data_IF_563942067243
#
_entry.id   IF_563942067243
#
_cell.length_a   1.000
_cell.length_b   1.000
_cell.length_c   1.000
_cell.angle_alpha   90.00
_cell.angle_beta   90.00
_cell.angle_gamma   90.00
#
_symmetry.space_group_name_H-M   'P 1'
#
loop_
_entity.id
_entity.type
_entity.pdbx_description
1 polymer ?
#
# COMPACT_ATOMS: atom_id res chain seq x y z
N UNK A 1 18.28 23.24 39.69
CA UNK A 1 17.87 22.65 38.41
C UNK A 1 16.83 21.48 38.84
N UNK A 2 15.63 21.86 38.29
CA UNK A 2 14.94 20.61 38.19
C UNK A 2 14.82 20.13 37.36
N UNK A 3 15.12 18.95 36.94
CA UNK A 3 15.20 17.71 35.61
C UNK A 3 13.82 17.47 35.35
N UNK A 4 13.13 18.69 34.69
CA UNK A 4 11.61 18.18 33.76
C UNK A 4 11.83 17.01 32.62
N UNK A 5 12.10 15.75 33.15
CA UNK A 5 12.07 14.83 32.50
C UNK A 5 10.08 14.52 32.25
N UNK A 6 9.75 15.33 31.13
CA UNK A 6 8.96 15.05 30.69
C UNK A 6 8.98 13.82 30.40
N UNK A 7 8.27 12.67 30.98
CA UNK A 7 8.08 11.32 30.52
C UNK A 7 7.00 11.65 28.90
N UNK A 8 7.33 11.47 27.65
CA UNK A 8 6.77 11.16 26.52
C UNK A 8 5.38 10.25 27.00
N UNK A 9 4.22 10.41 27.09
CA UNK A 9 3.77 9.37 27.58
C UNK A 9 3.60 8.36 25.95
N UNK A 10 4.18 7.62 25.44
CA UNK A 10 3.89 6.35 24.50
C UNK A 10 2.47 6.37 24.36
N UNK A 11 2.27 6.65 22.70
CA UNK A 11 1.16 6.53 22.68
C UNK A 11 0.59 5.19 22.22
N UNK A 12 -0.83 5.18 22.55
CA UNK A 12 -1.33 3.98 22.57
C UNK A 12 -2.33 3.47 21.55
N UNK A 13 -2.21 2.38 21.19
CA UNK A 13 -3.20 1.74 19.93
C UNK A 13 -4.15 2.97 19.62
N UNK A 14 -5.63 3.03 20.68
CA UNK A 14 -6.38 4.08 20.47
C UNK A 14 -6.50 5.18 19.86
N UNK A 15 -5.05 5.93 20.46
CA UNK A 15 -4.42 6.94 20.23
C UNK A 15 -3.80 7.30 18.65
N UNK A 16 -3.60 5.92 18.03
CA UNK A 16 -2.28 5.88 16.59
C UNK A 16 -4.06 5.38 15.88
N UNK A 17 -4.74 4.65 16.15
CA UNK A 17 -6.28 3.99 15.06
C UNK A 17 -6.67 5.85 15.18
N UNK A 18 -7.12 6.54 16.41
CA UNK A 18 -8.31 7.89 16.06
C UNK A 18 -7.27 8.89 14.91
N UNK A 19 -5.87 8.96 15.26
CA UNK A 19 -5.29 9.91 14.39
C UNK A 19 -4.89 9.49 12.85
N UNK A 20 -5.17 8.11 12.95
CA UNK A 20 -5.19 7.22 11.61
C UNK A 20 -6.52 7.56 10.91
N UNK A 21 -7.84 7.41 11.05
CA UNK A 21 -8.71 7.47 11.07
C UNK A 21 -9.40 8.82 10.81
N UNK A 22 -8.64 9.81 11.48
CA UNK A 22 -8.52 11.70 11.15
C UNK A 22 -8.35 11.79 9.85
N UNK A 23 -7.12 11.00 9.57
CA UNK A 23 -6.15 11.81 8.10
C UNK A 23 -6.90 10.51 7.04
N UNK A 24 -7.11 9.28 7.31
CA UNK A 24 -7.84 7.96 6.17
C UNK A 24 -8.74 7.77 6.78
N UNK A 25 -9.73 8.52 6.28
CA UNK A 25 -11.31 8.07 6.89
C UNK A 25 -11.82 6.74 6.37
N UNK A 26 -11.95 5.47 6.97
CA UNK A 26 -12.45 4.10 6.84
C UNK A 26 -13.84 4.49 5.64
N UNK A 27 -14.46 5.39 5.89
CA UNK A 27 -16.01 5.70 5.49
C UNK A 27 -15.23 6.23 3.60
N UNK A 28 -14.43 6.37 4.06
CA UNK A 28 -13.70 6.78 2.50
C UNK A 28 -13.29 5.66 1.47
N UNK A 29 -13.37 4.17 2.04
CA UNK A 29 -13.37 2.82 1.60
C UNK A 29 -14.56 3.00 0.12
N UNK A 30 -14.37 2.22 -0.85
CA UNK A 30 -15.12 1.76 -1.46
C UNK A 30 -16.29 0.87 -1.01
N UNK A 31 -17.30 0.71 -1.52
CA UNK A 31 -18.48 0.05 -0.53
C UNK A 31 -18.29 -1.46 -0.92
N UNK A 32 -17.50 -1.89 -1.55
CA UNK A 32 -16.91 -3.34 -1.49
C UNK A 32 -15.61 -3.99 -0.49
N UNK A 33 -15.00 -2.76 -0.23
CA UNK A 33 -13.81 -2.94 0.87
C UNK A 33 -13.98 -3.00 2.32
N UNK A 34 -13.29 -3.72 2.55
CA UNK A 34 -13.25 -3.67 4.09
C UNK A 34 -12.19 -2.74 5.32
N UNK A 35 -12.04 -1.98 5.20
CA UNK A 35 -10.96 -1.04 5.81
C UNK A 35 -11.21 -1.09 7.36
N UNK A 36 -10.59 -1.24 8.00
CA UNK A 36 -10.33 -0.76 9.36
C UNK A 36 -10.34 -1.92 10.26
N UNK A 37 -10.73 -2.20 11.57
CA UNK A 37 -10.73 -3.44 12.36
C UNK A 37 -10.90 -4.50 11.88
N UNK A 38 -10.04 -5.28 11.75
CA UNK A 38 -10.51 -7.11 11.20
C UNK A 38 -10.58 -7.99 12.53
N UNK A 39 -9.72 -7.39 13.47
CA UNK A 39 -9.36 -7.97 14.35
C UNK A 39 -9.26 -7.17 15.51
N UNK A 40 -9.95 -6.94 16.67
CA UNK A 40 -9.82 -6.33 17.87
C UNK A 40 -9.87 -7.10 19.53
N UNK A 41 -8.59 -7.64 19.73
CA UNK A 41 -8.59 -8.79 20.99
C UNK A 41 -9.06 -7.88 22.12
N UNK A 42 -9.13 -6.64 22.29
CA UNK A 42 -9.31 -5.44 23.73
C UNK A 42 -8.07 -4.99 24.26
N UNK A 43 -6.98 -4.72 22.86
CA UNK A 43 -5.85 -3.63 22.99
C UNK A 43 -5.53 -2.41 23.21
N UNK A 44 -6.58 -1.62 22.72
CA UNK A 44 -6.59 -0.27 22.71
C UNK A 44 -6.06 0.89 23.43
N UNK A 45 -5.81 0.01 24.98
CA UNK A 45 -5.50 1.13 25.89
C UNK A 45 -3.91 0.45 26.09
N UNK A 46 -3.06 -0.24 25.08
CA UNK A 46 -1.58 -0.55 25.18
C UNK A 46 -0.80 0.26 24.59
N UNK A 47 0.64 0.39 24.73
CA UNK A 47 1.53 1.53 24.17
C UNK A 47 1.27 0.68 22.87
N UNK A 48 1.32 1.18 21.64
CA UNK A 48 1.04 0.85 20.07
C UNK A 48 2.53 0.16 20.15
N UNK A 49 2.84 -0.87 19.50
CA UNK A 49 4.36 -1.78 19.07
C UNK A 49 3.32 -2.52 17.62
N UNK A 50 3.71 -1.83 17.03
CA UNK A 50 3.18 -2.25 14.85
C UNK A 50 3.67 -2.65 14.41
N UNK A 51 3.70 -4.09 13.60
CA UNK A 51 3.94 -4.57 12.84
C UNK A 51 3.40 -4.86 11.84
N UNK A 52 4.11 -3.65 10.78
CA UNK A 52 3.28 -3.78 9.55
C UNK A 52 3.49 -4.04 8.42
N UNK A 53 2.29 -4.68 7.36
CA UNK A 53 2.23 -5.32 5.74
C UNK A 53 1.81 -4.97 5.07
N UNK A 54 2.37 -5.66 3.90
CA UNK A 54 1.20 -5.16 2.87
C UNK A 54 0.13 -6.47 3.39
N UNK A 55 0.05 -7.71 2.84
CA UNK A 55 -1.06 -8.85 3.23
C UNK A 55 -0.82 -9.08 4.54
N UNK A 56 -1.79 -9.15 5.44
CA UNK A 56 -1.72 -9.66 6.59
C UNK A 56 -2.07 -11.54 6.85
N UNK A 57 -0.75 -12.20 6.69
CA UNK A 57 -0.23 -13.42 6.51
C UNK A 57 -0.54 -14.69 8.06
N UNK A 58 -0.57 -15.65 7.72
CA UNK A 58 0.07 -16.39 8.85
C UNK A 58 1.09 -16.28 9.06
N UNK A 59 1.86 -16.48 8.35
CA UNK A 59 3.18 -15.82 8.50
C UNK A 59 3.71 -14.29 9.10
N UNK A 60 2.84 -13.63 8.88
CA UNK A 60 3.25 -12.23 9.43
C UNK A 60 2.63 -12.15 11.22
N UNK A 61 1.88 -13.21 11.50
CA UNK A 61 1.42 -13.28 12.57
C UNK A 61 2.28 -14.10 13.54
N UNK A 62 2.87 -15.17 13.10
CA UNK A 62 4.00 -15.78 13.79
C UNK A 62 5.33 -15.18 14.08
N UNK A 63 5.43 -14.16 13.00
CA UNK A 63 6.24 -13.09 12.95
C UNK A 63 6.02 -12.76 14.41
N UNK A 64 4.91 -11.66 14.54
CA UNK A 64 4.64 -11.19 15.56
C UNK A 64 4.95 -11.56 16.60
N UNK A 65 4.12 -13.19 16.92
CA UNK A 65 4.16 -14.19 18.11
C UNK A 65 5.42 -14.30 18.50
N UNK A 66 6.64 -14.60 17.23
CA UNK A 66 8.15 -14.84 18.05
C UNK A 66 9.08 -13.63 18.45
N UNK A 67 8.43 -12.22 17.92
CA UNK A 67 9.00 -11.35 18.65
C UNK A 67 8.27 -11.00 19.71
N UNK A 68 7.39 -11.20 20.02
CA UNK A 68 6.46 -11.06 21.23
C UNK A 68 7.51 -11.87 22.14
N UNK A 69 7.63 -13.26 21.80
CA UNK A 69 8.44 -14.88 22.71
C UNK A 69 10.20 -14.36 23.17
N UNK A 70 10.66 -12.89 22.04
CA UNK A 70 11.77 -12.29 22.13
C UNK A 70 11.54 -11.27 23.31
N UNK A 71 10.39 -10.49 23.90
CA UNK A 71 10.09 -9.61 24.48
C UNK A 71 10.04 -8.12 23.86
N UNK A 72 9.79 -8.30 22.32
CA UNK A 72 9.14 -6.69 22.19
C UNK A 72 7.28 -7.04 21.79
N UNK A 73 6.64 -6.42 22.65
CA UNK A 73 5.27 -7.02 22.33
C UNK A 73 4.57 -6.45 22.00
N UNK A 74 4.49 -6.84 20.86
CA UNK A 74 3.84 -6.71 19.38
C UNK A 74 2.40 -6.82 19.73
N UNK A 75 1.70 -5.75 19.90
CA UNK A 75 0.42 -5.95 19.84
C UNK A 75 -0.91 -5.07 18.76
N UNK A 76 -0.13 -4.73 17.80
CA UNK A 76 -1.05 -4.36 16.44
C UNK A 76 0.02 -5.03 15.04
N UNK A 77 -1.06 -5.98 14.15
CA UNK A 77 -0.80 -5.71 12.95
C UNK A 77 -1.36 -4.65 12.10
N UNK A 78 -0.73 -3.69 11.37
CA UNK A 78 -1.04 -2.96 10.55
C UNK A 78 -0.79 -3.48 9.06
N UNK A 79 -2.17 -3.88 8.59
CA UNK A 79 -1.82 -4.24 7.00
C UNK A 79 -2.49 -3.05 5.59
N UNK A 80 -2.07 -3.06 4.90
CA UNK A 80 -2.93 -2.50 3.65
C UNK A 80 -4.21 -3.21 2.94
N UNK A 81 -4.03 -4.51 2.60
CA UNK A 81 -4.61 -5.85 2.19
C UNK A 81 -5.82 -6.01 3.85
N UNK A 82 -7.12 -6.13 3.27
CA UNK A 82 -7.69 -6.51 4.38
C UNK A 82 -7.91 -7.96 4.44
N UNK A 83 -7.19 -8.99 6.00
CA UNK A 83 -7.30 -9.75 6.27
C UNK A 83 -8.95 -10.56 5.99
N UNK A 84 -9.87 -10.11 6.14
CA UNK A 84 -11.62 -10.40 6.06
C UNK A 84 -12.27 -9.75 4.49
N UNK A 85 -11.71 -9.83 3.68
CA UNK A 85 -12.29 -8.91 2.38
C UNK A 85 -14.03 -9.14 1.95
N UNK A 86 -14.35 -10.31 2.33
CA UNK A 86 -15.37 -10.81 2.12
C UNK A 86 -16.24 -11.62 3.46
N UNK A 87 -17.52 -11.37 3.67
CA UNK A 87 -17.84 -11.46 4.87
C UNK A 87 -17.70 -13.10 5.51
N UNK A 88 -17.30 -13.11 6.46
CA UNK A 88 -16.78 -14.92 7.24
C UNK A 88 -18.03 -15.57 7.56
N UNK A 89 -19.05 -16.74 6.71
CA UNK A 89 -20.28 -17.50 7.48
C UNK A 89 -19.54 -18.04 8.28
N UNK A 90 -18.27 -18.63 8.64
CA UNK A 90 -18.27 -19.25 9.84
C UNK A 90 -16.43 -19.53 9.82
N UNK A 91 -16.58 -19.87 11.34
CA UNK A 91 -14.80 -19.72 11.47
C UNK A 91 -14.45 -21.67 12.14
N UNK A 92 -13.70 -22.37 11.39
CA UNK A 92 -13.73 -23.29 11.37
C UNK A 92 -11.97 -23.35 11.39
N UNK A 93 -11.80 -24.98 12.24
CA UNK A 93 -10.12 -25.31 11.85
C UNK A 93 -9.62 -25.41 10.35
N UNK A 94 -8.49 -25.62 10.17
CA UNK A 94 -8.29 -25.64 8.87
C UNK A 94 -8.01 -24.30 7.75
N UNK A 95 -8.78 -23.50 8.19
CA UNK A 95 -9.03 -22.39 7.21
C UNK A 95 -8.03 -21.08 7.89
N UNK A 96 -7.55 -20.71 7.45
CA UNK A 96 -6.34 -19.60 7.07
C UNK A 96 -6.79 -18.39 8.42
N UNK A 97 -7.41 -17.95 7.96
CA UNK A 97 -8.28 -16.72 8.52
C UNK A 97 -8.87 -16.60 9.85
N UNK A 98 -9.66 -17.83 9.87
CA UNK A 98 -9.80 -18.70 11.53
C UNK A 98 -8.61 -18.96 12.36
N UNK A 99 -8.09 -19.15 11.94
CA UNK A 99 -6.22 -19.41 12.56
C UNK A 99 -5.78 -18.27 12.72
N UNK A 100 -5.48 -17.27 12.16
CA UNK A 100 -5.03 -15.70 12.77
C UNK A 100 -6.00 -15.15 13.33
N UNK A 101 -7.73 -15.31 13.24
CA UNK A 101 -8.54 -14.89 14.22
C UNK A 101 -8.08 -15.27 16.06
N UNK A 102 -7.87 -16.73 15.94
CA UNK A 102 -7.53 -17.84 17.20
C UNK A 102 -6.67 -17.33 17.58
N UNK A 103 -5.26 -17.11 16.79
CA UNK A 103 -4.38 -16.44 17.30
C UNK A 103 -4.02 -15.14 17.93
N UNK A 104 -4.84 -14.39 16.70
CA UNK A 104 -4.74 -12.45 17.98
C UNK A 104 -5.55 -12.41 18.97
N UNK A 105 -6.73 -13.45 18.90
CA UNK A 105 -7.52 -13.30 20.39
C UNK A 105 -6.63 -13.95 21.60
N UNK A 106 -5.61 -15.07 21.07
CA UNK A 106 -4.79 -15.95 21.89
C UNK A 106 -3.87 -14.99 22.62
N UNK A 107 -2.99 -14.44 21.72
CA UNK A 107 -1.96 -13.27 21.72
C UNK A 107 -2.13 -11.89 22.19
N UNK A 108 -3.24 -11.74 22.21
CA UNK A 108 -3.90 -10.23 22.24
C UNK A 108 -3.18 -9.58 21.42
N UNK A 109 -3.04 -9.39 19.96
CA UNK A 109 -2.31 -9.12 18.33
C UNK A 109 -3.45 -8.45 17.81
N UNK A 110 -3.91 -7.41 17.73
CA UNK A 110 -4.77 -6.57 16.97
C UNK A 110 -4.48 -6.64 15.35
N UNK A 111 -5.14 -7.18 14.73
CA UNK A 111 -5.36 -6.48 13.12
C UNK A 111 -6.40 -5.40 12.66
N UNK A 112 -5.70 -4.57 11.81
CA UNK A 112 -6.14 -3.22 11.41
C UNK A 112 -5.74 -3.18 9.47
N UNK A 113 -6.25 -2.73 9.17
CA UNK A 113 -6.43 -2.29 7.53
C UNK A 113 -6.13 -1.53 6.87
N UNK A 114 -5.81 -0.80 6.26
CA UNK A 114 -5.58 0.04 5.23
C UNK A 114 -5.35 0.49 3.93
N UNK A 115 -6.92 -0.06 3.04
CA UNK A 115 -6.55 -0.40 2.13
C UNK A 115 -7.27 1.05 1.30
N UNK A 116 -8.60 0.99 0.60
CA UNK A 116 -8.99 1.56 -0.72
C UNK A 116 -8.88 3.23 0.02
N UNK A 117 -9.38 3.09 1.58
CA UNK A 117 -9.02 4.58 1.83
C UNK A 117 -7.66 5.15 2.35
N UNK A 118 -6.92 3.98 2.07
CA UNK A 118 -5.57 4.68 2.14
C UNK A 118 -5.12 5.40 0.79
N UNK A 119 -5.40 4.57 -0.48
CA UNK A 119 -4.97 4.77 -1.39
C UNK A 119 -5.81 6.08 -1.72
N UNK A 120 -6.42 7.10 -1.81
CA UNK A 120 -7.54 8.03 -2.15
C UNK A 120 -6.10 9.35 -1.23
N UNK A 121 -5.72 9.17 0.07
CA UNK A 121 -5.05 10.29 0.52
C UNK A 121 -3.74 10.76 0.13
N UNK A 122 -3.64 12.10 0.62
CA UNK A 122 -2.89 12.65 0.35
C UNK A 122 -1.43 12.21 1.23
N UNK A 123 -0.24 11.95 0.24
CA UNK A 123 0.86 10.99 0.82
C UNK A 123 0.72 9.41 1.12
N UNK A 124 -0.31 9.15 0.77
CA UNK A 124 -0.53 7.75 0.50
C UNK A 124 -0.24 6.79 -0.93
N UNK A 125 -0.74 5.78 -0.98
CA UNK A 125 -0.47 4.97 -1.83
C UNK A 125 0.40 5.42 -3.30
N UNK A 126 -0.74 6.36 -3.79
CA UNK A 126 -0.11 6.78 -5.43
C UNK A 126 0.62 7.72 -5.38
N UNK A 127 0.68 9.08 -4.05
CA UNK A 127 1.33 10.09 -3.98
C UNK A 127 3.31 8.99 -3.50
N UNK A 128 3.32 8.27 -3.10
CA UNK A 128 4.46 7.34 -2.55
C UNK A 128 5.09 6.87 -4.34
N UNK A 129 4.45 6.30 -4.83
CA UNK A 129 4.52 5.68 -6.26
C UNK A 129 4.93 6.76 -7.22
N UNK A 130 4.48 7.98 -7.08
CA UNK A 130 4.41 9.38 -8.11
C UNK A 130 5.93 9.73 -7.38
N UNK A 131 6.38 10.10 -6.20
CA UNK A 131 7.41 10.51 -5.35
C UNK A 131 8.87 9.43 -5.85
N UNK A 132 8.50 8.36 -6.08
CA UNK A 132 9.45 7.51 -6.19
C UNK A 132 9.93 7.90 -7.36
N UNK A 133 8.87 8.21 -8.68
CA UNK A 133 9.18 8.22 -9.71
C UNK A 133 9.95 9.64 -9.90
N UNK A 134 9.71 10.39 -8.98
CA UNK A 134 10.06 12.02 -9.14
C UNK A 134 9.16 12.96 -9.83
N UNK A 135 7.92 12.17 -9.90
CA UNK A 135 6.53 12.93 -10.57
C UNK A 135 6.52 14.74 -9.88
N UNK A 136 6.31 15.85 -11.10
CA UNK A 136 6.41 16.88 -10.91
C UNK A 136 4.69 17.34 -10.90
N UNK A 137 4.22 18.74 -10.14
CA UNK A 137 3.19 19.07 -10.28
C UNK A 137 1.48 18.11 -10.42
N UNK A 138 2.05 17.04 -9.45
CA UNK A 138 1.07 15.91 -9.09
C UNK A 138 -0.27 16.14 -8.60
N UNK A 139 -1.14 15.65 -9.57
CA UNK A 139 -2.58 15.42 -9.64
C UNK A 139 -3.03 14.46 -9.28
N UNK A 140 -4.61 13.84 -8.25
CA UNK A 140 -5.16 12.50 -9.16
C UNK A 140 -5.39 12.88 -10.27
N UNK A 141 -5.76 11.35 -10.13
CA UNK A 141 -6.45 11.00 -12.07
C UNK A 141 -7.99 10.81 -12.15
N UNK A 142 -8.42 10.57 -10.47
CA UNK A 142 -9.78 10.31 -10.53
C UNK A 142 -9.89 11.13 -9.08
N UNK A 143 -10.62 12.44 -8.86
CA UNK A 143 -10.58 13.09 -7.96
C UNK A 143 -11.95 12.63 -6.91
N UNK A 144 -12.04 12.38 -5.86
CA UNK A 144 -13.43 11.32 -5.06
C UNK A 144 -13.84 12.84 -4.06
N UNK A 145 -13.04 13.57 -3.56
CA UNK A 145 -13.40 14.59 -2.65
C UNK A 145 -12.14 16.07 -2.16
N UNK A 146 -12.77 16.90 -1.91
CA UNK A 146 -11.18 18.04 -2.48
C UNK A 146 -10.36 17.66 -1.83
N UNK A 147 -9.24 17.42 -2.07
CA UNK A 147 -7.83 17.01 -1.88
C UNK A 147 -7.39 15.69 -2.52
N UNK A 148 -8.74 14.64 -2.32
CA UNK A 148 -8.52 13.16 -2.20
C UNK A 148 -8.62 12.78 -3.75
N UNK A 149 -8.28 11.11 -3.97
CA UNK A 149 -8.49 11.04 -5.40
C UNK A 149 -7.53 9.98 -5.22
N UNK A 150 -7.63 8.88 -6.39
CA UNK A 150 -6.93 7.66 -6.61
C UNK A 150 -6.13 7.80 -7.60
N UNK A 151 -5.29 7.29 -7.33
CA UNK A 151 -3.92 7.38 -8.26
C UNK A 151 -3.43 9.12 -8.72
N UNK A 152 -2.28 9.28 -8.71
CA UNK A 152 -1.85 10.15 -9.55
C UNK A 152 -0.94 10.30 -11.03
N UNK A 153 -1.09 11.36 -11.47
CA UNK A 153 -0.94 12.09 -12.79
C UNK A 153 0.14 13.51 -12.36
N UNK A 154 1.46 13.07 -13.45
CA UNK A 154 2.40 14.26 -13.06
C UNK A 154 3.64 14.31 -13.92
N UNK A 155 4.47 15.66 -13.86
CA UNK A 155 5.26 15.54 -15.28
C UNK A 155 6.59 15.33 -14.70
N UNK A 156 7.48 14.22 -15.75
CA UNK A 156 8.58 14.32 -15.81
C UNK A 156 9.38 15.22 -16.12
N UNK A 157 10.52 15.63 -14.98
CA UNK A 157 11.23 16.92 -15.53
C UNK A 157 12.97 16.57 -14.81
N UNK A 158 13.67 16.50 -15.96
CA UNK A 158 13.66 16.66 -17.14
C UNK A 158 12.89 15.36 -17.55
N UNK A 159 11.89 15.04 -19.03
CA UNK A 159 11.62 14.19 -19.70
C UNK A 159 12.60 12.94 -19.97
N UNK A 160 12.10 12.03 -19.87
CA UNK A 160 12.93 10.58 -20.33
C UNK A 160 12.42 9.74 -21.29
N UNK A 161 13.37 9.00 -22.03
CA UNK A 161 12.79 8.27 -23.20
C UNK A 161 12.29 7.16 -22.42
N UNK A 162 11.74 6.28 -23.06
CA UNK A 162 10.72 5.23 -22.59
C UNK A 162 11.54 4.10 -22.21
N UNK A 163 12.87 4.21 -22.27
CA UNK A 163 13.58 3.21 -22.18
C UNK A 163 14.02 3.31 -20.88
N UNK A 164 14.81 4.85 -20.32
CA UNK A 164 14.88 6.00 -18.97
C UNK A 164 13.89 5.06 -18.08
N UNK A 165 12.63 5.40 -18.50
CA UNK A 165 12.00 5.54 -17.18
C UNK A 165 11.62 3.74 -16.73
N UNK A 166 11.44 2.91 -17.77
CA UNK A 166 11.35 1.45 -17.75
C UNK A 166 12.38 1.02 -16.83
N UNK A 167 14.02 1.13 -16.89
CA UNK A 167 15.34 1.17 -16.20
C UNK A 167 14.79 1.63 -14.73
N UNK A 168 14.13 3.41 -14.58
CA UNK A 168 14.01 3.88 -13.56
C UNK A 168 13.32 3.06 -12.59
N UNK A 169 11.80 2.02 -13.36
CA UNK A 169 10.88 1.43 -12.56
C UNK A 169 11.79 0.74 -12.05
N UNK A 170 12.32 -0.62 -12.74
CA UNK A 170 13.33 -1.57 -12.76
C UNK A 170 13.89 -1.29 -11.28
N UNK A 171 14.89 -0.19 -11.03
CA UNK A 171 15.62 0.05 -10.29
C UNK A 171 15.15 0.25 -8.87
N UNK A 172 13.70 1.01 -8.87
CA UNK A 172 13.48 1.42 -7.78
C UNK A 172 12.39 1.19 -7.35
N UNK A 173 11.48 0.56 -7.65
CA UNK A 173 10.46 -0.34 -7.47
C UNK A 173 10.86 -1.98 -7.25
N UNK A 174 11.92 -2.19 -7.98
CA UNK A 174 12.71 -3.51 -7.97
C UNK A 174 11.61 -5.10 -8.33
N UNK A 175 10.48 -4.53 -9.24
CA UNK A 175 9.92 -5.64 -9.78
C UNK A 175 10.33 -6.74 -10.44
N UNK A 176 9.55 -8.08 -10.24
CA UNK A 176 10.66 -9.17 -10.68
C UNK A 176 10.24 -9.57 -12.07
N UNK A 177 9.49 -8.50 -13.09
CA UNK A 177 9.43 -8.31 -14.24
C UNK A 177 8.32 -7.34 -14.42
N UNK A 178 8.46 -6.79 -15.90
CA UNK A 178 7.64 -5.39 -16.39
C UNK A 178 7.04 -6.04 -17.72
N UNK A 179 5.69 -5.79 -17.62
CA UNK A 179 4.94 -6.25 -18.89
C UNK A 179 4.49 -4.66 -18.85
N UNK A 180 4.76 -3.89 -20.47
CA UNK A 180 4.04 -3.34 -21.54
C UNK A 180 3.35 -3.04 -22.20
N UNK A 181 3.08 -2.25 -23.36
CA UNK A 181 2.56 -2.09 -24.45
C UNK A 181 3.19 -2.62 -25.54
N UNK A 182 2.59 -3.39 -26.27
CA UNK A 182 3.59 -3.74 -28.08
C UNK A 182 4.32 -2.94 -28.71
N UNK A 183 5.06 -3.05 -29.68
CA UNK A 183 5.12 -1.89 -30.68
C UNK A 183 5.43 -0.35 -30.49
N UNK A 184 5.75 -0.32 -29.19
CA UNK A 184 6.33 1.58 -28.77
C UNK A 184 7.89 1.55 -29.39
N UNK A 185 7.94 2.92 -29.33
CA UNK A 185 9.13 3.46 -29.70
C UNK A 185 9.77 3.49 -28.08
N UNK A 186 10.98 2.45 -27.87
CA UNK A 186 11.62 2.94 -26.72
C UNK A 186 12.66 4.10 -26.36
N UNK A 187 12.77 4.85 -28.05
CA UNK A 187 13.44 6.30 -27.46
C UNK A 187 12.38 7.29 -27.78
N UNK A 188 11.33 7.51 -27.88
CA UNK A 188 10.15 8.25 -27.69
C UNK A 188 10.42 8.82 -25.98
N UNK A 189 10.19 10.71 -26.14
CA UNK A 189 10.36 11.09 -25.59
C UNK A 189 9.28 11.07 -24.19
N UNK A 190 8.99 10.75 -23.01
CA UNK A 190 7.86 10.66 -21.71
C UNK A 190 8.31 11.62 -20.98
N UNK A 191 7.08 12.95 -21.00
CA UNK A 191 6.89 13.85 -20.37
C UNK A 191 5.84 13.64 -19.20
N UNK A 192 5.10 12.89 -19.31
CA UNK A 192 3.44 12.60 -18.46
C UNK A 192 2.96 11.30 -18.39
N UNK A 193 3.28 11.17 -16.69
CA UNK A 193 3.18 9.92 -17.03
C UNK A 193 2.16 9.76 -15.42
N UNK A 194 1.02 8.62 -15.62
CA UNK A 194 0.16 8.36 -14.58
C UNK A 194 0.44 7.18 -13.63
N UNK A 195 0.45 6.89 -12.39
CA UNK A 195 0.79 6.18 -11.45
C UNK A 195 -0.47 5.46 -10.53
N UNK A 196 -0.70 3.92 -10.15
CA UNK A 196 -1.57 3.85 -9.28
C UNK A 196 -1.41 2.48 -9.48
N UNK A 197 -1.18 2.35 -7.92
CA UNK A 197 -0.39 0.83 -7.37
C UNK A 197 -1.44 -0.02 -7.63
N UNK A 198 -1.60 -1.46 -7.05
CA UNK A 198 -2.56 -2.27 -7.19
C UNK A 198 -2.69 -2.49 -8.49
N UNK A 199 -4.35 -3.01 -8.81
CA UNK A 199 -4.73 -3.57 -9.61
C UNK A 199 -6.03 -2.22 -10.24
N UNK A 200 -4.93 -1.19 -10.98
CA UNK A 200 -5.70 -0.09 -11.34
C UNK A 200 -6.16 -0.13 -12.66
N UNK A 201 -6.05 -1.10 -13.60
CA UNK A 201 -6.69 -1.16 -14.80
C UNK A 201 -7.52 -0.56 -15.28
N UNK A 202 -8.90 -0.60 -14.79
CA UNK A 202 -9.98 0.06 -14.73
C UNK A 202 -9.98 1.41 -14.52
N UNK A 203 -9.11 2.25 -14.33
CA UNK A 203 -8.71 3.38 -14.37
C UNK A 203 -8.17 3.99 -16.28
N UNK A 204 -7.91 3.04 -16.71
CA UNK A 204 -7.53 3.31 -18.47
C UNK A 204 -8.12 4.38 -18.69
N UNK A 205 -9.44 4.60 -19.07
CA UNK A 205 -10.24 5.90 -19.67
C UNK A 205 -10.34 7.13 -18.16
N UNK A 206 -9.79 6.94 -17.28
CA UNK A 206 -9.68 8.56 -16.87
C UNK A 206 -8.39 8.99 -16.53
N UNK A 207 -7.43 7.92 -16.98
CA UNK A 207 -5.95 8.19 -17.30
C UNK A 207 -6.34 8.96 -18.60
N UNK A 208 -6.40 8.04 -19.51
CA UNK A 208 -6.35 9.07 -21.11
C UNK A 208 -6.93 10.15 -20.88
N UNK A 209 -7.66 10.42 -19.99
CA UNK A 209 -8.12 12.11 -20.50
C UNK A 209 -7.61 13.11 -19.60
N UNK A 210 -6.33 12.78 -18.55
CA UNK A 210 -5.21 13.17 -18.22
C UNK A 210 -4.44 13.64 -19.51
N UNK A 211 -4.27 13.56 -20.31
CA UNK A 211 -2.95 13.54 -20.79
C UNK A 211 -1.68 12.79 -20.52
N UNK A 212 -2.04 11.60 -19.82
CA UNK A 212 -0.76 10.92 -19.77
C UNK A 212 -0.23 10.23 -20.96
N UNK A 213 1.06 9.90 -21.73
CA UNK A 213 1.53 9.43 -22.18
C UNK A 213 1.79 7.69 -21.96
N UNK A 214 2.81 7.43 -20.63
CA UNK A 214 2.35 6.37 -19.55
C UNK A 214 1.44 6.30 -18.45
N UNK A 215 1.23 4.69 -18.01
CA UNK A 215 0.45 4.57 -17.29
C UNK A 215 1.07 3.47 -16.59
N UNK A 216 1.61 3.28 -15.01
CA UNK A 216 2.09 2.50 -14.48
C UNK A 216 1.25 1.62 -13.61
N UNK A 217 0.39 0.64 -13.06
CA UNK A 217 0.23 -0.38 -12.27
C UNK A 217 0.04 -1.38 -12.07
N UNK A 218 -0.98 -2.43 -12.15
CA UNK A 218 -0.87 -3.72 -11.86
C UNK A 218 -1.66 -4.91 -12.74
N UNK A 219 -1.55 -5.94 -12.34
CA UNK A 219 -2.96 -7.14 -12.44
C UNK A 219 -3.30 -6.40 -13.82
N UNK A 220 -2.94 -6.23 -15.29
CA UNK A 220 -3.32 -6.08 -16.32
C UNK A 220 -3.65 -6.96 -17.24
N UNK A 221 -4.83 -7.35 -17.38
CA UNK A 221 -5.07 -8.49 -18.44
C UNK A 221 -4.97 -8.01 -19.85
N UNK A 222 -4.89 -8.97 -20.43
CA UNK A 222 -4.49 -8.74 -22.07
C UNK A 222 -5.73 -7.96 -22.72
N UNK A 223 -6.67 -7.51 -22.41
CA UNK A 223 -7.41 -6.83 -23.48
C UNK A 223 -7.38 -5.44 -23.03
N UNK A 224 -6.88 -5.57 -21.63
CA UNK A 224 -6.81 -3.86 -21.47
C UNK A 224 -5.18 -3.17 -21.62
N UNK A 225 -4.21 -4.01 -22.19
CA UNK A 225 -3.23 -3.30 -22.88
C UNK A 225 -4.09 -3.28 -24.47
N UNK A 226 -4.51 -3.97 -25.02
CA UNK A 226 -5.01 -4.08 -26.14
C UNK A 226 -6.16 -2.21 -25.92
N UNK A 227 -6.78 -2.14 -25.27
CA UNK A 227 -7.33 -0.65 -24.51
C UNK A 227 -6.57 0.26 -24.57
N UNK A 228 -5.68 0.38 -23.98
CA UNK A 228 -4.42 1.56 -23.87
C UNK A 228 -3.68 1.18 -25.06
N UNK A 229 -3.13 0.55 -25.82
CA UNK A 229 -2.82 0.51 -27.52
C UNK A 229 -3.47 1.39 -28.20
N UNK A 230 -4.71 1.04 -28.22
CA UNK A 230 -5.94 1.46 -29.22
C UNK A 230 -6.03 3.05 -29.20
N UNK A 231 -5.80 3.60 -27.78
CA UNK A 231 -5.85 4.89 -27.10
C UNK A 231 -4.71 5.43 -27.05
N UNK A 232 -3.53 5.47 -27.77
CA UNK A 232 -2.45 5.60 -27.77
C UNK A 232 -1.83 6.21 -26.26
N UNK A 233 -2.18 4.89 -25.34
CA UNK A 233 -1.09 5.26 -24.21
C UNK A 233 -0.14 4.16 -23.72
N UNK A 234 0.39 4.15 -23.09
CA UNK A 234 1.34 2.97 -23.08
C UNK A 234 1.33 2.47 -21.75
N UNK A 235 0.79 1.13 -21.34
CA UNK A 235 0.47 0.68 -20.16
C UNK A 235 1.58 0.02 -19.99
N UNK A 236 2.12 0.03 -18.40
CA UNK A 236 3.06 -0.88 -18.08
C UNK A 236 2.44 -1.64 -17.09
N UNK A 237 2.71 -2.92 -16.89
CA UNK A 237 2.38 -3.59 -15.50
C UNK A 237 3.53 -3.80 -14.82
N UNK A 238 3.99 -3.68 -13.74
CA UNK A 238 5.05 -3.81 -12.85
C UNK A 238 4.54 -4.57 -11.69
N UNK A 239 3.78 -4.99 -11.79
CA UNK A 239 3.62 -6.18 -10.82
C UNK A 239 2.98 -5.44 -9.11
N UNK A 240 1.95 -6.31 -8.83
CA UNK A 240 0.97 -5.56 -7.39
C UNK A 240 2.00 -5.68 -6.48
N UNK A 241 2.44 -6.21 -5.93
CA UNK A 241 3.54 -6.32 -4.55
C UNK A 241 4.11 -4.77 -4.53
N UNK A 242 5.46 -4.96 -6.16
CA UNK A 242 6.25 -3.73 -5.99
C UNK A 242 5.20 -2.37 -6.36
N UNK A 243 4.47 -2.33 -6.41
CA UNK A 243 3.50 -0.98 -6.60
C UNK A 243 3.10 -0.51 -5.41
N UNK A 244 2.51 -1.65 -4.57
CA UNK A 244 2.02 -0.83 -2.98
C UNK A 244 3.24 -0.96 -1.98
N UNK A 245 4.19 -2.32 -1.89
CA UNK A 245 4.71 -2.36 -0.86
C UNK A 245 5.40 -1.15 -0.56
N UNK A 246 5.56 -0.24 -1.39
CA UNK A 246 6.80 1.06 -0.96
C UNK A 246 6.11 2.04 0.10
N UNK A 247 4.52 1.86 0.27
CA UNK A 247 3.49 2.35 1.00
C UNK A 247 3.60 2.18 2.51
N UNK A 248 4.03 0.70 2.53
CA UNK A 248 4.10 0.12 3.95
C UNK A 248 5.32 0.83 4.50
N UNK A 249 6.60 0.72 4.06
CA UNK A 249 8.21 2.03 4.62
C UNK A 249 7.39 3.15 4.81
N UNK A 250 6.55 3.90 3.85
CA UNK A 250 6.07 5.53 4.28
C UNK A 250 5.12 5.39 5.55
N UNK A 251 4.32 4.40 6.12
CA UNK A 251 3.86 3.76 7.21
C UNK A 251 4.61 3.43 8.29
N UNK A 252 5.60 2.94 7.99
CA UNK A 252 6.75 2.77 9.68
C UNK A 252 7.34 4.29 9.91
N UNK A 253 7.36 5.15 8.83
CA UNK A 253 8.33 6.12 8.98
C UNK A 253 7.00 7.29 9.52
N UNK A 254 5.87 7.37 8.98
CA UNK A 254 4.70 8.10 9.69
C UNK A 254 4.67 8.05 11.10
N UNK A 255 4.67 6.51 11.49
CA UNK A 255 4.31 6.01 12.69
C UNK A 255 5.56 6.44 14.25
N UNK A 256 6.79 6.10 13.57
CA UNK A 256 8.15 6.18 13.80
C UNK A 256 7.44 8.41 14.17
N UNK A 257 7.71 9.05 13.54
CA UNK A 257 7.15 10.30 13.61
C UNK A 257 6.15 10.68 14.32
N UNK A 258 5.21 9.77 14.45
CA UNK A 258 4.13 10.24 15.66
C UNK A 258 5.21 9.58 17.16
N UNK A 259 5.91 8.98 17.39
CA UNK A 259 6.09 8.75 18.59
C UNK A 259 5.48 7.23 19.17
N UNK A 260 5.43 6.63 17.98
CA UNK A 260 5.19 4.87 18.48
C UNK A 260 6.48 4.19 18.71
N UNK A 261 6.38 3.33 20.20
CA UNK A 261 7.40 3.15 20.58
C UNK A 261 8.27 2.12 19.89
N UNK A 262 7.41 0.94 19.12
CA UNK A 262 8.22 0.18 18.46
C UNK A 262 7.00 0.08 17.15
N UNK A 263 7.53 -0.01 16.20
CA UNK A 263 7.51 0.01 14.36
C UNK A 263 8.37 -0.44 13.52
N UNK A 264 8.11 -1.84 13.08
CA UNK A 264 8.85 -2.32 11.89
C UNK A 264 7.98 -2.76 11.02
N UNK A 265 8.66 -3.37 10.12
CA UNK A 265 7.88 -3.54 8.21
C UNK A 265 8.13 -5.02 9.11
N UNK A 266 7.17 -6.16 8.66
CA UNK A 266 7.25 -7.59 8.57
C UNK A 266 8.23 -7.83 7.14
N UNK A 267 9.25 -8.94 8.21
CA UNK A 267 10.15 -9.61 7.46
C UNK A 267 9.64 -10.84 6.67
N UNK A 268 8.25 -11.17 6.80
CA UNK A 268 7.48 -11.97 6.34
C UNK A 268 6.54 -11.42 5.07
N UNK A 269 6.86 -10.19 5.06
CA UNK A 269 5.36 -9.75 4.27
C UNK A 269 6.80 -10.03 2.31
N UNK A 270 5.51 -10.72 1.34
CA UNK A 270 6.15 -11.26 0.58
C UNK A 270 5.39 -11.21 -0.95
N UNK A 271 6.27 -11.01 -2.13
CA UNK A 271 5.19 -11.28 -3.34
C UNK A 271 4.75 -13.18 -3.21
N UNK A 272 3.34 -13.22 -3.21
CA UNK A 272 2.92 -14.28 -3.81
C UNK A 272 2.93 -14.81 -4.99
N UNK A 273 3.33 -13.95 -5.83
CA UNK A 273 3.92 -14.79 -7.34
C UNK A 273 5.79 -14.77 -7.42
N UNK A 274 5.62 -15.75 -8.42
CA UNK A 274 7.12 -16.40 -8.57
C UNK A 274 7.11 -16.31 -10.00
N UNK A 275 8.25 -15.72 -10.72
CA UNK A 275 8.49 -15.45 -11.75
C UNK A 275 9.67 -16.81 -12.37
N UNK A 276 9.31 -17.48 -13.17
CA UNK A 276 10.80 -18.37 -13.79
C UNK A 276 11.43 -17.93 -15.10
N UNK A 277 12.68 -17.75 -14.92
CA UNK A 277 13.43 -17.59 -16.28
C UNK A 277 13.85 -15.98 -15.88
N UNK A 278 13.68 -15.65 -14.73
CA UNK A 278 14.08 -13.78 -14.57
C UNK A 278 15.49 -14.37 -13.65
#
# INVERSE_FOLDING_TARGET
MTNDQRSMSTMKIAELINWWENWANPAWQENWDNCGWQIEPGVLDAPARVLICLTPTLAVMEEAISLRNQGIDINLIFAHHPLIFSPLKSIRSGNPISEMVRLAFTHQIGVYTAHTNFDQVNDGTADVLAQILELKEVTPITPTQEGLGYGRVGNLSPSLTLQELLSQIKTRLSPPDLIFSPGVDLQQNISRVAVLGGSGASFISAVVKTGAQVYLTSDCKFHQFQEARDRNLILIDAGHYATERPACDRLVQKFQNLGVEWVKLSEKDEDFRWFYGV
#
